data_IF_206473545803
#
_entry.id   IF_206473545803
#
_cell.length_a   1.000
_cell.length_b   1.000
_cell.length_c   1.000
_cell.angle_alpha   90.00
_cell.angle_beta   90.00
_cell.angle_gamma   90.00
#
_symmetry.space_group_name_H-M   'P 1'
#
loop_
_entity.id
_entity.type
_entity.pdbx_description
1 polymer ?
#
# COMPACT_ATOMS: atom_id res chain seq x y z
N UNK A 1 -14.86 -7.42 3.94
CA UNK A 1 -14.82 -7.56 5.48
C UNK A 1 -13.53 -8.07 6.40
N UNK A 2 -12.44 -7.17 5.90
CA UNK A 2 -11.22 -6.99 6.49
C UNK A 2 -10.85 -7.36 8.41
N UNK A 3 -10.43 -9.17 8.63
CA UNK A 3 -10.61 -9.01 9.57
C UNK A 3 -9.02 -8.29 10.19
N UNK A 4 -9.08 -8.12 11.18
CA UNK A 4 -8.05 -7.41 11.77
C UNK A 4 -6.66 -8.50 11.85
N UNK A 5 -5.48 -8.34 10.99
CA UNK A 5 -4.61 -9.36 10.95
C UNK A 5 -3.50 -8.88 12.78
N UNK A 6 -3.67 -10.67 13.32
CA UNK A 6 -3.33 -10.14 14.63
C UNK A 6 -1.73 -9.62 14.45
N UNK A 7 -1.69 -8.25 14.67
CA UNK A 7 -0.32 -7.61 14.99
C UNK A 7 0.70 -8.48 15.58
N UNK A 8 1.44 -9.27 14.59
CA UNK A 8 2.88 -9.43 15.34
C UNK A 8 3.62 -8.14 14.94
N UNK A 9 4.08 -7.59 16.48
CA UNK A 9 4.31 -6.03 16.45
C UNK A 9 6.02 -6.35 15.56
N UNK A 10 5.76 -4.88 14.64
CA UNK A 10 7.07 -5.12 14.03
C UNK A 10 7.69 -4.38 14.84
N UNK A 11 9.79 -4.94 14.87
CA UNK A 11 10.39 -4.41 15.22
C UNK A 11 10.64 -2.62 14.49
N UNK A 12 11.47 -1.66 15.27
CA UNK A 12 11.55 -0.38 14.43
C UNK A 12 12.38 -0.78 13.08
N UNK A 13 11.69 -0.04 12.19
CA UNK A 13 12.36 0.47 11.08
C UNK A 13 11.56 -0.68 9.65
N UNK A 14 10.49 -1.33 10.12
CA UNK A 14 9.97 -1.90 9.12
C UNK A 14 8.61 -1.67 8.16
N UNK A 15 8.90 -1.23 6.94
CA UNK A 15 7.79 -0.26 5.99
C UNK A 15 6.87 -1.54 5.34
N UNK A 16 7.31 -2.42 5.13
CA UNK A 16 5.94 -3.56 4.75
C UNK A 16 5.64 -4.79 5.57
N UNK A 17 4.56 -5.47 5.75
CA UNK A 17 4.46 -7.08 6.29
C UNK A 17 3.78 -7.45 5.46
N UNK A 18 3.66 -8.34 5.43
CA UNK A 18 3.20 -9.84 4.00
C UNK A 18 2.26 -11.19 5.19
N UNK A 19 1.40 -11.12 4.62
CA UNK A 19 0.40 -11.85 5.42
C UNK A 19 -0.53 -12.92 4.50
N UNK A 20 -0.72 -14.19 4.30
CA UNK A 20 -1.42 -15.01 4.02
C UNK A 20 -2.91 -14.56 3.74
N UNK A 21 -3.60 -14.50 2.55
CA UNK A 21 -5.31 -14.11 2.04
C UNK A 21 -5.79 -15.02 2.77
N UNK A 22 -5.44 -16.19 3.06
CA UNK A 22 -6.31 -17.67 3.47
C UNK A 22 -6.57 -17.17 5.05
N UNK A 23 -7.86 -17.66 5.25
CA UNK A 23 -8.29 -16.96 6.77
C UNK A 23 -7.75 -17.49 7.63
N UNK A 24 -6.79 -18.26 7.88
CA UNK A 24 -5.81 -18.81 8.79
C UNK A 24 -5.10 -17.70 9.14
N UNK A 25 -5.02 -16.41 8.48
CA UNK A 25 -3.58 -15.40 8.58
C UNK A 25 -2.33 -16.11 8.92
N UNK A 26 -1.91 -16.93 7.99
CA UNK A 26 -0.13 -17.74 8.08
C UNK A 26 0.73 -16.05 7.48
N UNK A 27 1.14 -15.42 8.46
CA UNK A 27 2.09 -14.21 8.54
C UNK A 27 2.97 -14.91 8.36
N UNK A 28 3.82 -13.90 6.80
CA UNK A 28 4.82 -14.18 6.24
C UNK A 28 5.94 -13.60 6.12
N UNK A 29 6.17 -12.18 7.17
CA UNK A 29 7.54 -11.55 7.55
C UNK A 29 6.94 -9.84 7.23
N UNK A 30 8.61 -9.38 7.55
CA UNK A 30 8.01 -8.05 7.25
C UNK A 30 9.65 -7.60 6.05
N UNK A 31 9.28 -6.94 6.18
CA UNK A 31 10.34 -5.95 5.15
C UNK A 31 10.59 -4.61 5.31
N UNK A 32 11.73 -4.35 5.42
CA UNK A 32 12.45 -2.78 5.50
C UNK A 32 12.05 -1.96 4.17
N UNK A 33 12.38 -2.78 3.36
CA UNK A 33 12.41 -1.95 1.94
C UNK A 33 11.59 -2.84 1.14
N UNK A 34 10.92 -2.55 -0.34
CA UNK A 34 10.28 -3.29 -1.25
C UNK A 34 10.06 -2.51 -2.52
N UNK A 35 11.95 -2.56 -3.16
CA UNK A 35 12.19 -2.04 -4.49
C UNK A 35 11.63 -2.65 -5.50
N UNK A 36 11.34 -2.27 -6.38
CA UNK A 36 10.45 -2.80 -7.80
C UNK A 36 8.47 -2.83 -7.47
N UNK A 37 8.09 -2.91 -6.26
CA UNK A 37 7.09 -2.84 -5.82
C UNK A 37 5.96 -2.10 -6.85
N UNK A 38 6.09 -0.86 -7.57
CA UNK A 38 5.49 0.27 -7.90
C UNK A 38 5.97 0.17 -9.45
N UNK A 39 7.01 -0.74 -9.74
CA UNK A 39 7.36 -0.37 -11.50
C UNK A 39 7.07 -2.11 -11.79
N UNK A 40 6.28 -2.08 -13.15
CA UNK A 40 5.72 -2.98 -13.52
C UNK A 40 6.34 -3.19 -15.07
N UNK A 41 6.56 -5.09 -15.17
CA UNK A 41 6.90 -5.68 -16.57
C UNK A 41 6.01 -5.04 -17.76
N UNK A 42 6.06 -5.57 -18.95
CA UNK A 42 5.52 -5.66 -19.61
C UNK A 42 4.22 -6.82 -19.77
N UNK A 43 4.81 -7.76 -18.98
CA UNK A 43 3.80 -8.97 -18.71
C UNK A 43 2.72 -8.69 -17.64
N UNK A 44 2.74 -7.49 -17.09
CA UNK A 44 1.61 -7.17 -15.77
C UNK A 44 2.61 -7.83 -14.62
N UNK A 45 3.95 -8.60 -14.30
CA UNK A 45 4.11 -8.61 -13.21
C UNK A 45 5.55 -8.23 -12.42
N UNK A 46 5.74 -7.68 -11.38
CA UNK A 46 6.71 -7.28 -10.95
C UNK A 46 7.22 -8.19 -10.04
N UNK A 47 9.20 -7.90 -10.38
CA UNK A 47 9.91 -8.03 -9.54
C UNK A 47 10.58 -7.72 -8.46
N UNK A 48 10.20 -7.69 -7.24
CA UNK A 48 9.83 -7.18 -6.21
C UNK A 48 11.61 -7.39 -5.06
N UNK A 49 12.34 -6.62 -4.68
CA UNK A 49 13.19 -6.78 -3.85
C UNK A 49 12.74 -6.64 -2.22
N UNK A 50 12.60 -7.12 -1.80
CA UNK A 50 12.43 -7.18 -0.48
C UNK A 50 13.81 -6.76 0.74
N UNK A 51 14.20 -6.18 0.64
CA UNK A 51 15.55 -5.84 1.52
C UNK A 51 15.26 -5.77 3.26
N UNK A 52 16.07 -6.62 3.68
CA UNK A 52 15.96 -6.73 4.83
C UNK A 52 14.89 -7.15 5.68
N UNK A 53 14.31 -8.26 4.89
CA UNK A 53 13.23 -9.51 5.09
C UNK A 53 13.38 -9.91 6.45
N UNK A 54 12.44 -10.37 7.52
CA UNK A 54 12.14 -11.65 8.14
C UNK A 54 11.28 -12.45 7.80
N UNK A 55 11.24 -13.33 6.72
CA UNK A 55 10.65 -14.13 6.22
C UNK A 55 10.26 -15.38 7.11
N UNK A 56 8.78 -15.38 7.14
CA UNK A 56 7.83 -16.87 8.04
C UNK A 56 6.70 -17.10 7.40
N UNK A 57 6.04 -18.40 7.81
CA UNK A 57 5.51 -19.17 6.92
C UNK A 57 5.63 -19.61 5.72
N UNK A 58 4.52 -19.06 4.99
CA UNK A 58 4.42 -19.51 3.21
C UNK A 58 5.54 -18.60 3.05
N UNK A 59 5.80 -17.93 3.09
CA UNK A 59 6.94 -16.95 2.49
C UNK A 59 8.34 -17.72 2.79
N UNK A 60 8.72 -18.35 3.92
CA UNK A 60 9.84 -18.83 4.49
C UNK A 60 10.41 -20.34 3.31
N UNK A 61 9.03 -20.98 3.93
CA UNK A 61 8.84 -22.22 2.99
C UNK A 61 8.89 -22.05 1.71
N UNK A 62 8.94 -20.92 1.10
CA UNK A 62 8.83 -21.39 -0.48
C UNK A 62 10.47 -20.30 -0.99
N UNK A 63 11.27 -20.04 0.35
CA UNK A 63 12.47 -19.80 -0.07
C UNK A 63 13.47 -20.68 0.00
N UNK A 64 12.74 -22.03 0.59
CA UNK A 64 13.70 -23.35 1.07
C UNK A 64 13.36 -23.67 -0.70
N UNK A 65 12.33 -23.84 -1.33
CA UNK A 65 11.94 -24.29 -2.69
C UNK A 65 12.59 -23.37 -3.86
N UNK A 66 13.55 -22.39 -3.78
CA UNK A 66 13.58 -21.26 -5.22
C UNK A 66 14.16 -21.62 -6.50
N UNK A 67 13.50 -21.86 -7.29
CA UNK A 67 13.85 -22.60 -8.92
C UNK A 67 12.81 -23.78 -9.12
N UNK A 68 12.11 -23.99 -7.89
CA UNK A 68 10.79 -25.08 -8.48
C UNK A 68 9.74 -24.82 -8.00
N UNK A 69 8.32 -25.48 -8.56
CA UNK A 69 7.03 -25.20 -8.49
C UNK A 69 6.45 -24.88 -7.23
N UNK A 70 7.41 -24.79 -5.83
CA UNK A 70 7.11 -25.08 -4.66
C UNK A 70 7.81 -23.46 -3.72
N UNK A 71 8.38 -22.76 -4.95
CA UNK A 71 8.66 -21.66 -4.55
C UNK A 71 7.45 -20.31 -4.74
N UNK A 72 6.53 -20.75 -4.96
CA UNK A 72 5.33 -20.33 -5.36
C UNK A 72 4.57 -19.78 -3.65
N UNK A 73 4.48 -19.08 -3.04
CA UNK A 73 3.91 -19.00 -1.68
C UNK A 73 2.25 -18.58 -1.75
N UNK A 74 2.16 -18.01 -2.73
CA UNK A 74 0.56 -17.79 -2.98
C UNK A 74 0.09 -16.55 -3.16
N UNK A 75 -0.96 -16.48 -2.52
CA UNK A 75 -1.77 -14.34 -2.60
C UNK A 75 -0.99 -14.26 -0.87
N UNK A 76 -1.37 -12.79 -1.14
CA UNK A 76 -1.05 -12.23 0.09
C UNK A 76 -1.48 -10.98 -0.01
N UNK A 77 -2.05 -10.42 1.23
CA UNK A 77 -2.12 -9.03 2.04
C UNK A 77 -0.79 -8.05 2.20
N UNK A 78 -0.30 -7.28 1.12
CA UNK A 78 1.06 -6.28 1.62
C UNK A 78 0.92 -5.33 2.15
N UNK A 79 0.89 -5.35 3.78
CA UNK A 79 0.58 -3.85 4.11
C UNK A 79 1.50 -2.81 4.17
N UNK A 80 1.53 -2.04 3.81
CA UNK A 80 2.42 -0.38 4.30
C UNK A 80 2.36 0.00 5.50
N UNK A 81 3.79 -0.07 6.25
CA UNK A 81 3.57 0.22 7.39
C UNK A 81 3.66 1.76 8.17
N UNK A 82 3.47 2.32 8.75
CA UNK A 82 3.53 3.50 9.43
C UNK A 82 5.26 3.58 10.22
N UNK A 83 5.73 4.34 10.78
CA UNK A 83 7.81 4.59 11.84
C UNK A 83 7.08 3.45 12.56
N UNK A 84 5.88 3.36 13.09
CA UNK A 84 5.45 2.38 14.30
C UNK A 84 5.05 1.62 13.88
N UNK A 85 4.72 1.05 13.17
CA UNK A 85 4.71 -0.34 12.34
C UNK A 85 3.18 -0.72 12.43
N UNK A 86 2.03 0.57 12.32
CA UNK A 86 0.77 0.34 12.32
C UNK A 86 0.57 0.84 10.73
N UNK A 87 -0.40 -0.46 10.41
CA UNK A 87 -0.71 -0.36 8.92
C UNK A 87 -1.21 0.84 8.51
N UNK A 88 -0.95 1.47 7.23
CA UNK A 88 -1.32 2.81 6.60
C UNK A 88 -2.27 2.40 5.45
N UNK A 89 -2.17 1.23 5.15
CA UNK A 89 -3.09 0.53 3.83
C UNK A 89 -2.44 -0.41 3.50
N UNK A 90 -2.90 -1.44 2.62
CA UNK A 90 -2.44 -2.67 2.43
C UNK A 90 -3.04 -3.04 1.16
N UNK A 91 -2.20 -3.77 0.24
CA UNK A 91 -2.85 -3.84 -1.69
C UNK A 91 -2.75 -5.95 -1.57
N UNK A 92 -3.79 -6.29 -1.93
CA UNK A 92 -3.73 -7.69 -2.46
C UNK A 92 -3.17 -8.02 -3.86
N UNK A 93 -2.03 -8.82 -3.09
CA UNK A 93 -0.91 -9.27 -4.65
C UNK A 93 -0.86 -10.61 -4.68
N UNK A 94 -0.85 -11.21 -5.89
CA UNK A 94 -1.15 -12.59 -6.06
C UNK A 94 -0.13 -13.02 -6.36
N UNK A 95 0.49 -14.41 -6.45
CA UNK A 95 1.18 -14.75 -7.33
C UNK A 95 2.65 -15.09 -6.53
N UNK A 96 2.80 -14.41 -5.53
CA UNK A 96 3.79 -14.48 -4.79
C UNK A 96 4.75 -15.41 -5.07
N UNK A 97 6.01 -15.64 -5.88
CA UNK A 97 6.57 -16.50 -5.77
C UNK A 97 8.47 -15.68 -5.58
N UNK A 98 9.32 -16.70 -4.48
CA UNK A 98 10.43 -16.45 -4.08
C UNK A 98 11.77 -17.15 -5.32
N UNK A 99 12.25 -16.07 -6.13
CA UNK A 99 13.08 -16.06 -6.75
C UNK A 99 14.69 -16.50 -6.55
N UNK A 100 14.88 -15.18 -5.78
CA UNK A 100 16.27 -15.38 -4.81
C UNK A 100 16.11 -14.81 -3.40
N UNK A 101 17.05 -15.43 -2.43
CA UNK A 101 17.31 -14.90 -1.20
C UNK A 101 18.79 -14.83 -1.05
N UNK A 102 19.14 -13.97 -0.24
CA UNK A 102 20.74 -13.60 0.17
C UNK A 102 21.10 -13.08 2.08
N UNK A 103 22.19 -13.50 2.07
CA UNK A 103 22.15 -11.99 3.56
C UNK A 103 21.65 -10.91 3.71
N UNK A 104 21.06 -10.42 4.37
CA UNK A 104 20.82 -8.85 4.21
C UNK A 104 22.12 -8.10 5.05
N UNK A 105 22.37 -7.24 4.19
CA UNK A 105 23.52 -5.82 5.03
C UNK A 105 22.44 -5.23 6.34
N UNK A 106 21.36 -5.42 5.90
CA UNK A 106 20.73 -4.61 7.28
C UNK A 106 20.21 -4.72 8.59
N UNK A 107 20.78 -6.53 8.72
CA UNK A 107 20.98 -6.77 10.50
C UNK A 107 20.92 -7.91 10.31
N UNK A 108 21.54 -8.49 11.20
CA UNK A 108 21.83 -10.37 11.38
C UNK A 108 20.70 -10.85 11.59
N UNK A 109 20.16 -11.70 10.56
CA UNK A 109 19.41 -12.56 10.60
C UNK A 109 18.07 -12.02 9.87
N UNK A 110 18.65 -11.09 9.01
CA UNK A 110 17.63 -10.44 7.97
C UNK A 110 18.38 -11.14 6.87
N UNK A 111 17.14 -11.59 5.97
CA UNK A 111 17.61 -11.70 4.06
C UNK A 111 16.98 -10.53 3.20
N UNK A 112 17.59 -10.31 1.69
CA UNK A 112 17.09 -9.53 0.76
C UNK A 112 16.64 -10.82 0.15
N UNK A 113 15.18 -10.42 -0.36
CA UNK A 113 14.70 -11.73 -0.70
C UNK A 113 14.25 -10.81 -2.14
N UNK A 114 14.32 -11.74 -3.21
CA UNK A 114 13.43 -11.20 -4.50
C UNK A 114 12.44 -12.22 -4.97
N UNK A 115 11.00 -11.42 -4.84
CA UNK A 115 9.82 -12.24 -5.30
C UNK A 115 9.66 -11.55 -6.32
N UNK A 116 8.82 -12.34 -7.29
CA UNK A 116 7.93 -12.00 -8.43
C UNK A 116 6.58 -11.90 -8.06
N UNK A 117 5.80 -11.06 -8.42
CA UNK A 117 4.41 -10.82 -7.90
C UNK A 117 3.37 -10.29 -8.93
N UNK A 118 2.29 -10.29 -8.52
CA UNK A 118 0.90 -9.54 -9.54
C UNK A 118 0.41 -8.64 -8.57
N UNK A 119 -0.08 -7.21 -8.93
CA UNK A 119 -0.98 -6.46 -9.10
C UNK A 119 -1.30 -5.25 -9.59
N UNK A 120 -2.26 -5.02 -9.77
CA UNK A 120 -2.89 -4.08 -10.53
C UNK A 120 -2.66 -3.01 -9.66
N UNK A 121 -2.90 -2.67 -8.55
CA UNK A 121 -3.45 -1.57 -7.83
C UNK A 121 -1.91 -0.77 -7.48
N UNK A 122 -0.77 -1.72 -7.48
CA UNK A 122 0.38 -0.76 -7.04
C UNK A 122 0.45 -0.06 -8.54
N UNK A 123 -0.22 1.08 -8.56
CA UNK A 123 0.38 1.74 -10.18
C UNK A 123 1.84 2.64 -9.95
N UNK A 124 2.56 2.83 -10.85
CA UNK A 124 3.79 3.54 -10.47
C UNK A 124 3.34 5.19 -10.50
N UNK A 125 3.81 5.51 -9.41
CA UNK A 125 4.30 6.82 -9.17
C UNK A 125 3.27 6.91 -7.25
N UNK A 126 2.74 5.64 -6.84
CA UNK A 126 2.31 5.28 -5.54
C UNK A 126 3.00 5.54 -4.62
N UNK A 127 4.49 5.30 -4.55
CA UNK A 127 5.38 5.40 -3.72
C UNK A 127 5.64 6.83 -3.27
N UNK A 128 5.54 7.61 -3.56
CA UNK A 128 5.66 9.00 -3.35
C UNK A 128 4.30 9.44 -2.93
N UNK A 129 3.06 9.32 -3.05
CA UNK A 129 2.07 9.84 -1.74
C UNK A 129 1.91 8.89 -0.56
N UNK A 130 2.42 7.42 -0.48
CA UNK A 130 2.38 6.28 0.53
C UNK A 130 3.86 6.75 1.42
N UNK A 131 4.97 7.70 1.16
CA UNK A 131 6.26 8.06 1.94
C UNK A 131 5.43 9.50 2.57
N UNK A 132 4.31 10.23 1.44
CA UNK A 132 4.32 11.28 1.85
C UNK A 132 3.42 11.49 3.21
N UNK A 133 2.34 10.06 3.67
CA UNK A 133 1.65 9.49 4.74
C UNK A 133 2.41 9.19 5.74
N UNK A 134 3.81 8.23 5.36
CA UNK A 134 4.44 8.27 6.47
C UNK A 134 4.96 8.90 7.18
N UNK A 135 5.72 9.41 6.51
CA UNK A 135 6.31 10.60 6.80
C UNK A 135 5.47 12.04 7.40
N UNK A 136 4.36 12.28 7.58
CA UNK A 136 2.99 13.27 8.08
C UNK A 136 3.57 14.61 6.91
N UNK A 137 4.04 14.25 5.44
CA UNK A 137 4.17 15.39 4.85
C UNK A 137 3.23 15.83 4.02
N UNK A 138 1.89 15.11 3.90
CA UNK A 138 0.87 15.19 3.51
C UNK A 138 -0.30 16.32 4.23
N UNK A 139 0.33 17.63 4.44
CA UNK A 139 0.17 18.68 5.24
C UNK A 139 -0.52 19.47 4.39
N UNK A 140 -0.35 19.21 3.41
CA UNK A 140 -1.68 20.40 2.48
C UNK A 140 -1.81 19.99 1.09
N UNK A 141 -3.09 21.39 0.67
CA UNK A 141 -4.03 20.43 -0.69
C UNK A 141 -2.70 21.08 -1.84
N UNK A 142 -3.39 19.82 -2.74
CA UNK A 142 -2.86 20.53 -4.12
C UNK A 142 -1.44 20.02 -4.50
N UNK A 143 -0.82 18.67 -3.16
CA UNK A 143 0.33 18.22 -3.66
C UNK A 143 0.21 17.25 -5.13
N UNK A 144 -0.95 17.01 -5.47
CA UNK A 144 -0.71 16.45 -6.90
C UNK A 144 -0.84 17.10 -7.92
N UNK A 145 -1.13 18.35 -7.83
CA UNK A 145 -1.31 19.74 -9.66
C UNK A 145 -0.02 19.21 -10.53
N UNK A 146 0.85 19.08 -9.86
CA UNK A 146 2.23 19.15 -10.58
C UNK A 146 2.45 17.04 -11.23
N UNK A 147 1.48 16.58 -10.80
CA UNK A 147 0.92 15.09 -11.56
C UNK A 147 0.48 15.37 -13.01
N UNK A 148 1.13 13.98 -13.83
CA UNK A 148 0.66 14.16 -15.15
C UNK A 148 -0.83 13.19 -14.74
N UNK A 149 -1.60 12.76 -15.46
CA UNK A 149 -2.78 11.99 -15.36
C UNK A 149 -2.62 10.73 -14.62
N UNK A 150 -1.25 9.64 -15.26
CA UNK A 150 -1.24 8.45 -14.40
C UNK A 150 -0.62 9.01 -13.14
N UNK A 151 0.01 10.03 -12.97
CA UNK A 151 0.25 10.11 -11.03
C UNK A 151 -1.18 10.81 -10.31
N UNK A 152 -2.08 11.10 -10.99
CA UNK A 152 -3.19 11.35 -10.40
C UNK A 152 -3.83 10.22 -10.23
N UNK A 153 -4.07 9.31 -10.93
CA UNK A 153 -4.47 7.82 -10.82
C UNK A 153 -3.72 7.01 -9.99
N UNK A 154 -2.63 7.05 -9.96
CA UNK A 154 -1.85 6.32 -8.38
C UNK A 154 -2.29 7.32 -6.99
N UNK A 155 -2.16 8.53 -7.31
CA UNK A 155 -2.59 9.44 -5.93
C UNK A 155 -4.17 9.13 -5.68
N UNK A 156 -5.14 8.91 -6.31
CA UNK A 156 -6.53 8.52 -5.85
C UNK A 156 -6.45 6.76 -5.68
N UNK A 157 -5.82 6.40 -6.20
CA UNK A 157 -5.24 4.39 -5.28
C UNK A 157 -4.96 4.60 -4.22
N UNK A 158 -3.79 5.01 -3.97
CA UNK A 158 -2.97 5.18 -2.65
C UNK A 158 -3.95 5.80 -1.26
N UNK A 159 -4.22 7.37 -1.78
CA UNK A 159 -5.88 8.15 -1.19
C UNK A 159 -7.00 6.81 -0.85
N UNK A 160 -7.10 5.74 -1.00
CA UNK A 160 -8.64 5.09 -1.58
C UNK A 160 -8.26 4.48 -0.07
N UNK A 161 -6.64 3.12 -0.70
CA UNK A 161 -6.41 2.44 0.23
C UNK A 161 -5.78 3.09 1.76
N UNK A 162 -5.27 3.99 2.16
CA UNK A 162 -4.78 4.52 3.20
C UNK A 162 -6.11 5.50 3.71
N UNK A 163 -7.09 5.46 2.83
CA UNK A 163 -8.49 6.53 3.92
C UNK A 163 -8.81 5.83 5.28
N UNK A 164 -8.65 4.52 5.98
CA UNK A 164 -9.09 4.53 7.25
C UNK A 164 -8.03 4.95 8.02
N UNK A 165 -6.75 4.96 7.73
CA UNK A 165 -5.67 4.92 8.60
C UNK A 165 -5.72 6.40 8.72
N UNK A 166 -5.95 7.47 7.74
CA UNK A 166 -5.69 8.80 7.79
C UNK A 166 -7.10 9.58 8.24
N UNK A 167 -8.37 8.49 8.79
CA UNK A 167 -9.88 9.34 9.10
C UNK A 167 -9.52 8.47 10.85
N UNK A 168 -8.67 7.63 11.17
CA UNK A 168 -8.57 7.07 12.69
C UNK A 168 -8.65 8.36 13.77
N UNK A 169 -9.21 8.37 14.69
CA UNK A 169 -9.28 9.72 15.64
C UNK A 169 -9.83 10.99 14.89
N UNK A 170 -10.12 11.31 13.62
CA UNK A 170 -11.35 12.00 13.61
C UNK A 170 -12.74 11.69 13.41
N UNK A 171 -13.36 12.52 14.10
CA UNK A 171 -14.56 12.04 13.80
C UNK A 171 -15.13 12.88 12.34
N UNK A 172 -15.91 12.01 12.08
CA UNK A 172 -16.41 11.87 10.17
C UNK A 172 -17.80 12.86 10.37
N UNK A 173 -18.45 14.13 11.43
CA UNK A 173 -19.01 15.02 12.15
C UNK A 173 -18.74 15.97 10.62
N UNK A 174 -18.87 15.62 9.73
CA UNK A 174 -19.72 16.78 8.57
C UNK A 174 -20.81 17.10 8.72
N UNK A 175 -21.48 18.49 9.63
CA UNK A 175 -22.43 18.99 9.86
C UNK A 175 -23.03 19.07 8.16
N UNK A 176 -24.84 18.87 8.20
CA UNK A 176 -25.53 19.06 7.03
C UNK A 176 -25.22 20.55 6.77
N UNK A 177 -25.47 20.51 5.22
CA UNK A 177 -25.17 22.29 4.76
C UNK A 177 -23.79 22.80 4.75
N UNK A 178 -23.03 22.26 4.68
CA UNK A 178 -21.53 22.16 4.93
C UNK A 178 -21.31 23.04 3.67
N UNK A 179 -20.50 23.80 3.12
CA UNK A 179 -20.45 24.30 1.38
C UNK A 179 -19.08 24.13 0.98
N UNK A 180 -18.87 23.34 0.35
CA UNK A 180 -17.02 22.93 -0.13
C UNK A 180 -16.96 23.70 -1.40
N UNK A 181 -15.68 24.29 -1.57
CA UNK A 181 -15.21 25.09 -2.59
C UNK A 181 -14.40 24.66 -3.59
N UNK A 182 -14.60 23.81 -4.46
CA UNK A 182 -13.62 23.63 -5.58
C UNK A 182 -12.81 24.47 -6.47
N UNK A 183 -11.69 24.59 -6.54
CA UNK A 183 -10.93 25.15 -7.70
C UNK A 183 -11.35 24.62 -9.33
N UNK A 184 -12.10 24.82 -9.42
CA UNK A 184 -12.11 24.80 -11.16
C UNK A 184 -11.01 24.64 -12.22
N UNK A 185 -10.00 25.88 -11.78
CA UNK A 185 -8.85 25.83 -12.64
C UNK A 185 -7.83 24.85 -12.97
N UNK A 186 -8.16 24.08 -11.55
CA UNK A 186 -7.10 22.92 -11.31
C UNK A 186 -7.67 21.23 -12.44
N UNK A 187 -8.90 21.58 -12.33
CA UNK A 187 -9.55 20.48 -13.05
C UNK A 187 -9.52 20.28 -14.62
N UNK A 188 -8.58 19.51 -14.73
CA UNK A 188 -8.55 19.16 -16.32
C UNK A 188 -9.11 17.96 -17.05
N UNK A 189 -9.60 16.78 -16.30
CA UNK A 189 -10.13 15.59 -16.10
C UNK A 189 -10.65 14.73 -15.10
N UNK A 190 -11.10 14.04 -15.28
CA UNK A 190 -11.64 12.96 -14.62
C UNK A 190 -10.82 12.66 -13.24
N UNK A 191 -9.65 11.99 -13.29
CA UNK A 191 -8.56 11.97 -12.45
C UNK A 191 -8.57 13.54 -11.26
N UNK A 192 -8.03 14.30 -12.09
CA UNK A 192 -7.96 15.70 -11.28
C UNK A 192 -9.20 16.09 -10.93
N UNK A 193 -10.64 15.84 -11.10
CA UNK A 193 -12.03 16.08 -10.75
C UNK A 193 -12.10 15.54 -9.11
N UNK A 194 -11.80 14.59 -9.19
CA UNK A 194 -11.81 13.30 -8.16
C UNK A 194 -10.47 13.56 -7.18
N UNK A 195 -9.49 14.35 -7.60
CA UNK A 195 -8.87 14.53 -6.63
C UNK A 195 -8.98 15.80 -5.83
N UNK A 196 -9.84 17.31 -6.19
CA UNK A 196 -9.89 18.28 -6.10
C UNK A 196 -11.30 17.96 -5.20
N UNK A 197 -12.13 16.89 -5.39
CA UNK A 197 -13.46 17.20 -4.98
C UNK A 197 -12.95 16.10 -3.19
N UNK A 198 -12.11 14.92 -3.64
CA UNK A 198 -11.70 14.26 -2.22
C UNK A 198 -10.99 15.12 -1.50
N UNK A 199 -9.79 16.43 -1.97
CA UNK A 199 -9.44 17.44 -1.26
C UNK A 199 -10.28 18.14 -0.20
N UNK A 200 -11.31 18.70 -0.96
CA UNK A 200 -12.03 19.84 -1.17
C UNK A 200 -13.04 19.16 0.51
N UNK A 201 -13.45 17.90 0.14
CA UNK A 201 -14.15 17.01 1.50
C UNK A 201 -13.61 16.66 3.14
N UNK A 202 -12.24 15.96 2.44
CA UNK A 202 -11.58 15.08 3.28
C UNK A 202 -10.45 16.13 3.66
N UNK A 203 -9.65 16.77 3.21
CA UNK A 203 -8.37 17.72 3.40
C UNK A 203 -7.42 16.97 2.89
N UNK A 204 -6.28 17.40 3.01
CA UNK A 204 -4.78 17.05 1.97
C UNK A 204 -4.88 15.51 1.80
N UNK A 205 -4.70 15.26 0.19
CA UNK A 205 -4.92 13.88 -0.13
C UNK A 205 -6.30 13.16 0.19
N UNK A 206 -7.05 13.61 0.38
CA UNK A 206 -8.56 12.99 0.59
C UNK A 206 -9.02 12.29 -0.72
N UNK A 207 -9.90 11.48 -0.58
CA UNK A 207 -10.58 10.84 -1.63
C UNK A 207 -12.43 10.80 -1.38
N UNK A 208 -12.74 10.78 -1.76
CA UNK A 208 -14.20 10.23 -1.63
C UNK A 208 -14.38 8.78 -2.21
N UNK A 209 -14.60 8.52 -0.53
CA UNK A 209 -15.67 6.91 -1.07
C UNK A 209 -17.20 6.90 -1.29
N UNK A 210 -17.39 6.52 -2.31
CA UNK A 210 -19.13 6.66 -2.33
C UNK A 210 -19.64 4.75 -1.50
N UNK A 211 -19.85 5.26 -0.60
CA UNK A 211 -20.70 3.52 -0.08
C UNK A 211 -22.18 3.73 -0.59
N UNK A 212 -22.22 2.31 -1.00
CA UNK A 212 -23.92 2.34 -1.33
C UNK A 212 -24.15 2.31 -0.16
N UNK A 213 -25.18 3.35 0.20
CA UNK A 213 -26.24 3.70 1.47
C UNK A 213 -27.40 2.58 1.08
N UNK A 214 -26.96 1.44 2.25
CA UNK A 214 -28.53 0.59 2.23
C UNK A 214 -29.42 1.40 2.36
N UNK A 215 -30.22 1.78 1.69
CA UNK A 215 -31.49 2.11 1.87
C UNK A 215 -32.44 1.14 2.73
N UNK A 216 -32.15 1.38 4.04
CA UNK A 216 -33.36 0.87 5.04
C UNK A 216 -34.69 0.80 4.77
#
# INVERSE_FOLDING_TARGET
MGGAVGSASAGAGFKYSLASDDGGSDFWGFAREARGLFCVSEDGFRQVDLLGCAPRGGLLAALDHVGGHRARAGNADLALLDAEGVEMGSYFVNDVTAIAAKPSTLGAGLVDVTVQLWCDQTLPGSDWMWELIRTGQLNRKGLWHSLDQQGRRAWLSVALWSSEYRRRGKSSDIAPGRVFVLDGQQVHDVDSFYCAIGEAVNGPGGVLRVEPRRFE
#
